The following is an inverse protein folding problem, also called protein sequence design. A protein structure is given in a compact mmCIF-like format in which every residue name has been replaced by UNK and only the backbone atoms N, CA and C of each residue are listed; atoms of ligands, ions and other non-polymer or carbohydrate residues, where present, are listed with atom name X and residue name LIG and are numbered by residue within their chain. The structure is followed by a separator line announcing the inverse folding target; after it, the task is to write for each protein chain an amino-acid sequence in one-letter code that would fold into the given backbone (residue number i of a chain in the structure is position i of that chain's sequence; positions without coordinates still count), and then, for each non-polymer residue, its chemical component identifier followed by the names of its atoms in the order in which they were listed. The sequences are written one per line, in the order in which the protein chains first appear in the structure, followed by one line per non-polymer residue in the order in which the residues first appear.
data_IF_931586165013
#
_entry.id   IF_931586165013
#
_cell.length_a   1.000
_cell.length_b   1.000
_cell.length_c   1.000
_cell.angle_alpha   90.00
_cell.angle_beta   90.00
_cell.angle_gamma   90.00
#
_symmetry.space_group_name_H-M   'P 1'
#
loop_
_entity.id
_entity.type
_entity.pdbx_description
1 polymer ?
#
# COMPACT_ATOMS: atom_id res chain seq x y z
N UNK A 1 14.99 -47.92 38.51
CA UNK A 1 14.61 -47.68 37.51
C UNK A 1 13.96 -45.93 37.19
N UNK A 2 14.86 -45.91 36.47
CA UNK A 2 15.44 -44.59 35.97
C UNK A 2 14.59 -44.07 35.03
N UNK A 3 13.46 -43.28 35.10
CA UNK A 3 12.85 -42.24 33.98
C UNK A 3 13.50 -41.70 32.86
N UNK A 4 13.84 -41.70 32.15
CA UNK A 4 13.99 -40.75 30.63
C UNK A 4 13.41 -40.23 30.41
N UNK A 5 12.91 -38.78 30.76
CA UNK A 5 12.39 -37.38 30.64
C UNK A 5 12.69 -37.24 28.77
N UNK A 6 11.74 -37.28 27.76
CA UNK A 6 12.23 -36.91 26.59
C UNK A 6 11.29 -35.31 26.34
N UNK A 7 12.39 -34.76 26.25
CA UNK A 7 11.31 -32.76 26.03
C UNK A 7 11.12 -33.31 24.42
N UNK A 8 10.25 -32.62 24.29
CA UNK A 8 9.84 -32.17 22.53
C UNK A 8 10.93 -31.30 21.95
N UNK A 9 11.77 -31.57 21.29
CA UNK A 9 12.10 -30.60 20.23
C UNK A 9 11.40 -30.09 19.29
N UNK A 10 11.07 -28.54 19.80
CA UNK A 10 10.11 -27.58 18.94
C UNK A 10 11.37 -27.34 17.60
N UNK A 11 11.33 -27.84 16.72
CA UNK A 11 11.93 -27.16 15.45
C UNK A 11 11.04 -26.36 14.59
N UNK A 12 11.51 -25.22 15.13
CA UNK A 12 10.62 -24.13 14.37
C UNK A 12 12.06 -23.41 13.69
N UNK A 13 12.08 -23.97 12.62
CA UNK A 13 12.97 -23.22 11.73
C UNK A 13 11.54 -23.31 10.48
N UNK A 14 11.01 -22.16 10.76
CA UNK A 14 10.57 -21.47 9.46
C UNK A 14 11.12 -21.27 8.36
N UNK A 15 11.42 -21.96 6.87
CA UNK A 15 12.18 -21.45 6.05
C UNK A 15 12.24 -19.95 5.84
N UNK A 16 12.78 -19.44 5.75
CA UNK A 16 13.09 -18.09 5.02
C UNK A 16 12.33 -17.53 4.09
N UNK A 17 10.96 -16.26 3.91
CA UNK A 17 10.48 -16.44 2.76
C UNK A 17 10.94 -16.14 1.72
N UNK A 18 10.90 -16.41 0.68
CA UNK A 18 11.82 -16.14 -0.65
C UNK A 18 11.87 -14.78 -1.04
N UNK A 19 12.98 -14.59 -0.78
CA UNK A 19 13.75 -13.39 -1.56
C UNK A 19 12.88 -12.46 -2.49
N UNK A 20 12.40 -11.34 -2.20
CA UNK A 20 12.00 -10.91 -3.10
C UNK A 20 12.56 -10.58 -4.46
N UNK A 21 12.18 -11.12 -5.63
CA UNK A 21 12.86 -10.82 -6.50
C UNK A 21 12.86 -9.25 -7.59
N UNK A 22 11.67 -8.66 -7.87
CA UNK A 22 10.89 -7.70 -8.14
C UNK A 22 10.52 -6.74 -6.91
N UNK A 23 11.32 -5.35 -6.49
CA UNK A 23 11.29 -4.16 -5.74
C UNK A 23 11.32 -2.92 -6.45
N UNK A 24 10.01 -2.50 -6.19
CA UNK A 24 9.37 -1.31 -6.22
C UNK A 24 10.06 -0.65 -6.25
N UNK A 25 10.96 0.77 -6.91
CA UNK A 25 11.36 2.02 -6.30
C UNK A 25 10.44 2.31 -6.54
N UNK A 26 10.43 4.12 -5.49
CA UNK A 26 9.63 5.11 -5.69
C UNK A 26 10.92 5.94 -5.58
N UNK A 27 10.73 7.27 -6.15
CA UNK A 27 11.50 8.45 -6.54
C UNK A 27 10.90 9.74 -6.10
N UNK A 28 11.86 10.18 -4.74
CA UNK A 28 11.20 11.30 -4.54
C UNK A 28 11.99 12.29 -4.98
N UNK A 29 12.16 13.71 -4.57
CA UNK A 29 13.19 14.34 -4.94
C UNK A 29 13.64 14.75 -3.69
N UNK A 30 13.36 14.81 -2.48
CA UNK A 30 13.95 15.09 -1.35
C UNK A 30 13.32 14.19 0.58
N UNK A 31 12.07 13.85 -0.16
CA UNK A 31 11.26 13.40 0.86
C UNK A 31 11.34 12.01 1.15
N UNK A 32 12.04 11.40 0.64
CA UNK A 32 12.12 9.95 0.87
C UNK A 32 12.02 8.87 2.47
N UNK A 33 13.09 9.73 3.20
CA UNK A 33 12.71 9.39 4.64
C UNK A 33 11.44 10.24 5.53
N UNK A 34 10.90 11.28 4.58
CA UNK A 34 9.77 11.66 5.48
C UNK A 34 8.58 10.70 4.83
N UNK A 35 8.72 10.25 3.77
CA UNK A 35 7.45 9.32 2.99
C UNK A 35 7.63 7.79 3.36
N UNK A 36 8.85 7.21 3.74
CA UNK A 36 8.85 5.72 4.27
C UNK A 36 8.59 5.82 6.15
N UNK A 37 8.88 6.78 6.64
CA UNK A 37 8.31 7.13 8.07
C UNK A 37 6.94 7.18 8.30
N UNK A 38 6.07 8.21 7.10
CA UNK A 38 4.74 7.80 7.10
C UNK A 38 3.69 6.78 6.41
N UNK A 39 4.43 6.19 5.76
CA UNK A 39 3.98 4.94 4.87
C UNK A 39 4.09 3.72 5.62
N UNK A 40 4.95 3.70 6.74
CA UNK A 40 5.05 2.66 8.23
C UNK A 40 4.51 2.52 8.26
N UNK A 41 4.29 3.62 9.23
CA UNK A 41 2.99 4.23 10.09
C UNK A 41 0.93 3.55 10.31
N UNK A 42 1.14 3.74 8.44
CA UNK A 42 -0.48 3.62 8.31
C UNK A 42 -0.69 1.61 7.93
N UNK A 43 0.14 1.02 7.86
CA UNK A 43 -0.17 -0.22 7.18
C UNK A 43 1.07 -1.17 8.36
N UNK A 44 -0.22 -2.37 9.07
CA UNK A 44 0.07 -3.32 9.83
C UNK A 44 1.15 -4.39 9.42
N UNK A 45 2.45 -4.74 9.43
CA UNK A 45 3.35 -5.48 9.46
C UNK A 45 4.16 -4.85 8.49
N UNK A 46 4.73 -3.51 8.82
CA UNK A 46 5.25 -2.60 7.84
C UNK A 46 7.05 -2.06 9.38
N UNK A 47 7.53 -1.77 8.35
CA UNK A 47 9.05 -1.26 9.01
C UNK A 47 9.86 -0.73 8.05
N UNK A 48 10.90 0.13 8.39
CA UNK A 48 12.16 0.32 7.64
C UNK A 48 13.13 -0.82 7.89
N UNK A 49 13.59 -0.45 6.93
CA UNK A 49 14.82 -2.03 7.01
C UNK A 49 16.51 -1.36 7.07
N UNK A 50 16.38 -0.33 5.90
CA UNK A 50 17.95 0.25 6.02
C UNK A 50 17.46 1.60 5.58
N UNK A 51 18.52 2.58 6.08
CA UNK A 51 18.65 3.90 5.24
C UNK A 51 20.17 4.41 4.88
N UNK A 52 20.23 4.64 3.88
CA UNK A 52 21.35 4.56 3.33
C UNK A 52 21.85 5.92 2.84
N UNK A 53 23.05 6.70 3.27
CA UNK A 53 23.23 8.24 3.47
C UNK A 53 24.16 8.71 2.59
N UNK A 54 24.56 9.81 1.95
CA UNK A 54 24.93 10.15 0.69
C UNK A 54 26.60 10.49 1.55
N UNK A 55 27.51 10.16 1.03
CA UNK A 55 28.44 10.52 1.53
C UNK A 55 29.58 11.86 0.96
N UNK A 56 30.62 12.21 1.03
CA UNK A 56 31.15 13.34 0.85
C UNK A 56 31.56 13.21 -0.80
N UNK A 57 31.33 12.64 -1.30
CA UNK A 57 31.56 12.03 -2.80
C UNK A 57 30.37 11.75 -3.44
N UNK A 58 28.97 11.90 -3.11
CA UNK A 58 27.80 11.82 -3.33
C UNK A 58 27.67 12.72 -4.31
N UNK A 59 26.73 12.52 -5.51
CA UNK A 59 25.79 13.94 -5.35
C UNK A 59 24.92 14.92 -4.91
N UNK A 60 24.39 13.88 -3.81
CA UNK A 60 23.05 14.94 -2.89
C UNK A 60 24.43 15.38 -1.58
N UNK A 61 24.10 16.14 -0.80
CA UNK A 61 24.68 16.86 0.25
C UNK A 61 24.56 15.86 1.33
N UNK A 62 26.33 15.78 2.41
CA UNK A 62 26.78 14.77 2.79
C UNK A 62 25.53 14.45 4.07
N UNK A 63 25.22 13.25 4.41
CA UNK A 63 24.21 13.02 5.93
C UNK A 63 23.11 12.55 5.10
N UNK A 64 22.64 13.61 4.61
CA UNK A 64 21.07 13.35 3.71
C UNK A 64 20.89 11.79 3.60
N UNK A 65 19.39 11.52 3.23
CA UNK A 65 19.23 10.11 2.74
C UNK A 65 19.43 10.12 1.53
N UNK A 66 20.17 8.79 0.52
CA UNK A 66 20.21 8.54 -0.48
C UNK A 66 18.81 7.50 -0.85
N UNK A 67 18.71 6.69 -0.10
CA UNK A 67 17.71 5.41 0.14
C UNK A 67 17.48 4.54 1.23
N UNK A 68 15.90 4.58 1.01
CA UNK A 68 15.37 3.70 2.29
C UNK A 68 14.74 2.59 1.95
N UNK A 69 15.10 1.53 1.93
CA UNK A 69 14.94 0.06 2.19
C UNK A 69 13.49 0.20 3.20
N UNK A 70 12.33 -0.57 2.87
CA UNK A 70 11.11 -0.88 3.37
C UNK A 70 10.01 -1.59 3.68
N UNK A 71 9.24 -1.88 4.05
CA UNK A 71 8.48 -3.32 3.87
C UNK A 71 6.62 -2.10 4.30
N UNK A 72 5.73 -2.36 3.13
CA UNK A 72 4.54 -2.27 3.61
C UNK A 72 3.77 -3.78 4.06
N UNK A 73 3.00 -3.62 4.96
CA UNK A 73 2.49 -5.22 4.94
C UNK A 73 2.58 -6.50 4.38
N UNK A 74 4.26 -6.47 4.77
CA UNK A 74 5.24 -7.85 3.78
C UNK A 74 5.98 -7.24 2.75
N UNK A 75 5.19 -6.66 1.88
CA UNK A 75 5.78 -6.11 0.73
C UNK A 75 7.27 -5.39 0.47
N UNK A 76 8.47 -5.99 0.26
CA UNK A 76 9.45 -4.65 -0.16
C UNK A 76 9.51 -3.37 -1.07
N UNK A 77 9.99 -2.71 -0.62
CA UNK A 77 9.79 -1.35 -1.19
C UNK A 77 12.01 -0.52 -1.15
N UNK A 78 11.74 0.13 -2.18
CA UNK A 78 13.03 1.07 -2.15
C UNK A 78 12.34 2.62 -2.22
N UNK A 79 13.12 3.56 -1.16
CA UNK A 79 12.81 5.06 -1.40
C UNK A 79 13.90 5.70 -2.12
N UNK A 80 14.35 6.15 -2.91
CA UNK A 80 15.18 7.06 -3.23
C UNK A 80 14.99 8.58 -3.64
N UNK A 81 15.92 9.27 -3.10
CA UNK A 81 15.99 10.79 -3.26
C UNK A 81 16.78 10.80 -4.18
N UNK A 82 16.35 11.76 -5.62
CA UNK A 82 17.01 11.53 -6.73
C UNK A 82 16.73 12.26 -7.46
N UNK A 83 16.00 13.82 -6.95
CA UNK A 83 16.00 15.25 -7.35
C UNK A 83 15.04 15.22 -7.90
N UNK A 84 14.66 16.68 -8.62
CA UNK A 84 13.23 16.95 -9.15
C UNK A 84 13.27 16.32 -10.72
N UNK A 85 13.92 15.38 -11.14
CA UNK A 85 14.12 15.12 -12.41
C UNK A 85 12.52 14.46 -12.67
N UNK A 86 12.07 13.50 -11.57
CA UNK A 86 10.82 12.52 -12.30
C UNK A 86 9.79 13.00 -10.46
N UNK A 87 8.74 12.77 -11.75
CA UNK A 87 7.20 12.72 -11.01
C UNK A 87 6.94 11.85 -10.85
N UNK A 88 5.89 11.37 -9.35
CA UNK A 88 5.02 10.05 -9.82
C UNK A 88 3.42 10.70 -11.01
N UNK A 89 2.85 9.86 -11.68
CA UNK A 89 2.16 9.88 -12.41
C UNK A 89 1.23 8.79 -11.76
N UNK A 90 -0.64 8.52 -12.37
CA UNK A 90 -1.71 8.07 -12.39
C UNK A 90 -1.02 6.53 -12.63
N UNK A 91 -0.34 6.40 -13.90
CA UNK A 91 0.61 5.04 -14.86
C UNK A 91 0.67 4.09 -13.78
N UNK A 92 1.49 4.15 -12.49
CA UNK A 92 1.31 3.27 -11.55
C UNK A 92 0.83 3.85 -10.39
N UNK A 93 -0.33 2.75 -9.57
CA UNK A 93 -0.43 3.20 -8.63
C UNK A 93 -0.48 1.72 -7.71
N UNK A 94 -0.52 2.04 -6.07
CA UNK A 94 -0.63 0.82 -5.08
C UNK A 94 -2.04 0.75 -4.98
N UNK A 95 -2.29 -0.91 -4.70
CA UNK A 95 -3.50 -1.06 -4.38
C UNK A 95 -4.19 -1.24 -3.08
N UNK A 96 -4.60 -1.12 -2.24
CA UNK A 96 -4.70 -1.36 -0.79
C UNK A 96 -6.39 -2.16 -0.94
N UNK A 97 -6.26 -3.42 -0.67
CA UNK A 97 -7.25 -4.34 -0.33
C UNK A 97 -7.52 -4.35 1.13
N UNK A 98 -8.88 -3.45 0.90
CA UNK A 98 -9.14 -3.47 2.60
C UNK A 98 -10.37 -4.77 2.89
N UNK A 99 -10.91 -4.72 3.92
CA UNK A 99 -12.13 -6.16 4.18
C UNK A 99 -13.30 -5.13 4.46
N UNK A 100 -12.99 -3.82 5.28
CA UNK A 100 -13.88 -3.15 5.96
C UNK A 100 -14.38 -1.64 5.62
N UNK A 101 -15.49 -1.13 5.52
CA UNK A 101 -15.55 0.26 5.66
C UNK A 101 -14.80 1.17 5.94
N UNK A 102 -14.04 0.68 7.39
CA UNK A 102 -13.21 1.54 8.51
C UNK A 102 -12.02 1.85 8.25
N UNK A 103 -11.39 0.30 7.04
CA UNK A 103 -10.09 0.70 6.80
C UNK A 103 -10.49 1.03 5.56
N UNK A 104 -11.29 1.60 4.48
CA UNK A 104 -11.54 2.57 3.46
C UNK A 104 -11.64 3.42 4.42
N UNK A 105 -12.18 4.20 4.84
CA UNK A 105 -12.09 5.37 5.53
C UNK A 105 -11.10 6.16 6.21
N UNK A 106 -10.44 5.16 6.81
CA UNK A 106 -8.71 5.57 7.92
C UNK A 106 -7.80 5.67 6.72
N UNK A 107 -7.78 4.50 5.51
CA UNK A 107 -6.65 4.82 4.67
C UNK A 107 -6.97 6.07 3.71
N UNK A 108 -8.07 6.22 3.18
CA UNK A 108 -8.63 7.21 2.11
C UNK A 108 -8.67 8.80 3.48
N UNK A 109 -9.11 8.97 4.61
CA UNK A 109 -8.28 9.97 5.35
C UNK A 109 -7.50 10.65 5.77
N UNK A 110 -6.24 9.28 5.68
CA UNK A 110 -4.80 9.55 5.80
C UNK A 110 -4.49 10.04 4.52
N UNK A 111 -4.35 9.20 4.10
CA UNK A 111 -3.77 9.71 2.09
C UNK A 111 -3.89 10.71 1.57
N UNK A 112 -5.37 11.34 1.81
CA UNK A 112 -5.79 12.48 1.49
C UNK A 112 -5.34 13.69 1.99
N UNK A 113 -4.91 13.45 3.29
CA UNK A 113 -4.69 14.65 4.43
C UNK A 113 -3.42 15.75 3.67
N UNK A 114 -3.12 16.48 4.43
CA UNK A 114 -2.05 17.78 4.57
C UNK A 114 -1.81 17.87 2.75
N UNK A 115 -2.56 17.52 1.87
CA UNK A 115 -2.21 18.16 0.54
C UNK A 115 -2.50 16.63 -0.31
N UNK A 116 -2.62 15.97 0.14
CA UNK A 116 -3.32 14.33 -0.96
C UNK A 116 -4.99 15.10 -1.76
N UNK A 117 -4.93 14.52 -2.57
CA UNK A 117 -6.23 14.54 -3.61
C UNK A 117 -6.41 13.69 -3.95
N UNK A 118 -7.87 13.73 -3.58
CA UNK A 118 -9.21 12.61 -3.94
C UNK A 118 -9.53 12.49 -5.45
N UNK A 119 -9.60 11.28 -5.89
CA UNK A 119 -10.10 10.92 -7.31
C UNK A 119 -10.79 9.74 -7.88
N UNK A 120 -11.70 9.22 -8.35
CA UNK A 120 -12.80 8.67 -8.55
C UNK A 120 -12.67 7.31 -8.24
N UNK A 121 -13.42 6.52 -8.22
CA UNK A 121 -13.70 5.05 -8.32
C UNK A 121 -12.53 4.64 -7.32
N UNK A 122 -11.81 5.29 -6.16
CA UNK A 122 -11.17 4.55 -4.91
C UNK A 122 -9.96 5.61 -5.11
N UNK A 123 -9.56 5.74 -6.54
CA UNK A 123 -8.35 6.19 -6.36
C UNK A 123 -8.06 7.88 -5.82
N UNK A 124 -6.83 8.32 -4.98
CA UNK A 124 -6.28 9.25 -4.71
C UNK A 124 -4.86 9.47 -4.94
N UNK A 125 -4.32 10.53 -4.72
CA UNK A 125 -2.97 10.68 -4.18
C UNK A 125 -2.50 11.18 -2.89
N UNK A 126 -1.69 10.92 -2.27
CA UNK A 126 -1.00 11.14 -1.38
C UNK A 126 -0.37 12.39 -1.60
N UNK A 127 0.52 13.29 -0.54
CA UNK A 127 0.83 14.23 -0.43
C UNK A 127 1.80 14.43 -1.01
N UNK A 128 2.95 13.43 -1.26
CA UNK A 128 3.84 12.83 -1.97
C UNK A 128 3.79 12.85 -3.79
N UNK A 129 2.15 12.73 -3.88
CA UNK A 129 1.74 12.92 -5.34
C UNK A 129 2.02 11.17 -5.75
N UNK A 130 2.17 10.36 -5.01
CA UNK A 130 2.27 9.15 -5.10
C UNK A 130 0.61 8.41 -5.20
N UNK A 131 0.04 7.68 -6.29
CA UNK A 131 -1.21 7.34 -6.84
C UNK A 131 -1.31 6.04 -5.99
N UNK A 132 -2.72 6.03 -5.00
CA UNK A 132 -3.25 4.82 -4.60
C UNK A 132 -4.91 4.14 -4.80
N UNK A 133 -4.73 3.40 -5.11
CA UNK A 133 -6.45 2.79 -5.04
C UNK A 133 -6.97 2.39 -3.56
N UNK A 134 -7.47 2.84 -2.61
CA UNK A 134 -8.22 2.17 -1.91
C UNK A 134 -9.82 0.95 -1.93
N UNK A 135 -9.68 -0.33 -1.98
CA UNK A 135 -10.16 -0.74 -2.98
C UNK A 135 -10.94 -1.86 -1.72
N UNK A 136 -12.24 -1.92 -1.72
CA UNK A 136 -12.95 -2.96 -0.93
C UNK A 136 -12.36 -4.63 -1.66
N UNK A 137 -11.99 -5.71 -0.89
CA UNK A 137 -11.87 -7.21 -1.57
C UNK A 137 -13.33 -7.73 -2.26
N UNK A 138 -14.40 -6.99 -1.44
CA UNK A 138 -15.35 -7.54 -2.31
C UNK A 138 -15.96 -7.02 -3.31
N UNK A 139 -15.68 -5.87 -3.84
CA UNK A 139 -15.64 -5.17 -5.35
C UNK A 139 -15.64 -5.92 -6.67
N UNK A 140 -14.43 -6.81 -5.98
CA UNK A 140 -13.55 -7.66 -7.47
C UNK A 140 -14.85 -8.70 -7.66
N UNK A 141 -15.25 -9.21 -6.40
CA UNK A 141 -16.65 -10.24 -6.81
C UNK A 141 -17.60 -9.86 -7.09
N UNK A 142 -17.78 -8.71 -6.92
CA UNK A 142 -19.43 -8.11 -7.57
C UNK A 142 -19.17 -7.71 -8.85
N UNK A 143 -18.18 -7.03 -9.39
CA UNK A 143 -17.87 -6.65 -10.70
C UNK A 143 -17.41 -8.04 -11.33
N UNK A 144 -17.19 -9.31 -10.97
CA UNK A 144 -16.76 -10.59 -11.19
C UNK A 144 -18.30 -11.64 -11.37
N UNK A 145 -18.94 -10.99 -10.65
CA UNK A 145 -20.48 -11.91 -10.41
C UNK A 145 -20.96 -12.42 -11.98
N UNK A 146 -21.50 -13.87 -12.01
CA UNK A 146 -21.88 -14.42 -13.23
C UNK A 146 -23.28 -13.81 -13.70
N UNK A 147 -24.05 -13.29 -12.95
CA UNK A 147 -24.69 -12.09 -13.25
C UNK A 147 -24.16 -10.73 -13.67
N UNK A 148 -24.52 -10.78 -15.00
CA UNK A 148 -24.28 -9.37 -15.89
C UNK A 148 -25.14 -8.22 -15.78
N UNK A 149 -26.35 -8.38 -15.36
CA UNK A 149 -26.56 -7.08 -15.01
C UNK A 149 -26.39 -6.32 -13.66
N UNK A 150 -25.89 -7.28 -12.77
CA UNK A 150 -26.22 -7.34 -11.37
C UNK A 150 -24.29 -6.48 -11.32
N UNK A 151 -23.69 -7.13 -11.96
CA UNK A 151 -22.24 -6.30 -12.14
C UNK A 151 -22.34 -5.56 -12.51
N UNK A 152 -23.06 -5.27 -13.84
CA UNK A 152 -23.21 -3.83 -14.09
C UNK A 152 -23.40 -2.91 -13.42
N UNK A 153 -24.54 -2.81 -12.33
CA UNK A 153 -25.33 -2.53 -11.88
C UNK A 153 -24.25 -1.84 -10.65
N UNK A 154 -23.25 -2.97 -10.31
CA UNK A 154 -21.91 -1.96 -8.96
C UNK A 154 -20.69 -1.60 -10.06
N UNK A 155 -20.94 -2.15 -11.11
CA UNK A 155 -20.44 -1.02 -12.20
C UNK A 155 -20.52 -0.04 -11.47
N UNK A 156 -21.85 0.63 -12.31
CA UNK A 156 -22.00 1.95 -12.25
C UNK A 156 -22.25 2.73 -11.44
N UNK A 157 -22.68 2.02 -9.97
CA UNK A 157 -22.83 3.04 -8.45
C UNK A 157 -21.26 2.68 -8.12
N UNK A 158 -20.18 2.20 -8.51
CA UNK A 158 -18.46 2.35 -8.47
C UNK A 158 -18.38 3.64 -9.03
N UNK A 159 -18.72 3.95 -10.55
CA UNK A 159 -18.08 4.99 -11.48
C UNK A 159 -18.69 6.13 -10.85
N UNK A 160 -19.61 6.16 -9.69
CA UNK A 160 -20.46 7.52 -9.30
C UNK A 160 -19.52 7.96 -8.08
N UNK A 161 -18.74 7.55 -7.53
CA UNK A 161 -18.66 7.45 -6.09
C UNK A 161 -16.40 7.90 -6.36
N UNK A 162 -16.37 8.87 -5.19
CA UNK A 162 -14.71 8.75 -5.03
C UNK A 162 -14.25 7.87 -4.00
N UNK A 163 -14.55 8.08 -3.04
CA UNK A 163 -13.96 6.82 -1.82
C UNK A 163 -15.38 5.81 -2.09
N UNK A 164 -14.71 4.96 -2.40
CA UNK A 164 -15.28 3.71 -2.34
C UNK A 164 -16.53 3.39 -0.83
N UNK A 165 -17.73 3.19 -0.82
CA UNK A 165 -18.49 2.58 -0.06
C UNK A 165 -19.65 1.41 -0.09
N UNK A 166 -19.07 0.69 0.56
CA UNK A 166 -19.65 -0.65 0.76
C UNK A 166 -20.75 -1.04 1.06
N UNK A 167 -21.52 -0.11 1.36
CA UNK A 167 -23.02 -0.10 1.77
C UNK A 167 -24.07 0.09 0.09
N UNK A 168 -22.96 1.18 -0.43
CA UNK A 168 -24.03 1.40 -1.67
C UNK A 168 -23.70 0.37 -2.58
N UNK A 169 -22.40 0.02 -3.08
CA UNK A 169 -22.10 -1.43 -3.84
C UNK A 169 -22.84 -2.71 -3.33
N UNK A 170 -23.62 -3.01 -2.00
CA UNK A 170 -23.93 -3.97 -2.09
C UNK A 170 -25.90 -3.44 -2.03
N UNK A 171 -26.31 -2.03 -2.17
CA UNK A 171 -27.34 -1.74 -2.51
C UNK A 171 -27.27 -2.14 -3.82
N UNK A 172 -26.80 -1.53 -5.08
CA UNK A 172 -26.23 -1.94 -6.29
C UNK A 172 -26.74 -3.16 -6.72
N UNK A 173 -26.20 -3.75 -6.15
CA UNK A 173 -25.72 -5.76 -6.55
C UNK A 173 -27.72 -6.07 -5.93
N UNK A 174 -28.12 -5.44 -4.81
CA UNK A 174 -29.65 -6.23 -4.67
C UNK A 174 -30.60 -5.32 -5.36
N UNK A 175 -30.46 -4.27 -6.00
CA UNK A 175 -31.11 -3.32 -7.19
C UNK A 175 -32.02 -4.68 -8.22
N UNK A 176 -33.22 -4.24 -8.29
CA UNK A 176 -33.91 -4.90 -9.65
C UNK A 176 -34.53 -4.35 -10.92
#
# INVERSE_FOLDING_TARGET
MASVSTSPKTNDSAEPAPAQKITPMLWFDDKAEEAVNFYTSLFPNSKILSIERYGKAGPGPEGSVMTASFQLAGQQFVALNGGPHFKFTEAISLVINCDTQEEIDRYWEKLTADGGEESQCGWLKDKYGLSWQVTPKILIQLVQDPDKEKAGRVFQAMMKMKKIEIPKLLEAAEAK
#
